data_IF_016722261766
#
_entry.id   IF_016722261766
#
_cell.length_a   1.000
_cell.length_b   1.000
_cell.length_c   1.000
_cell.angle_alpha   90.00
_cell.angle_beta   90.00
_cell.angle_gamma   90.00
#
_symmetry.space_group_name_H-M   'P 1'
#
loop_
_entity.id
_entity.type
_entity.pdbx_description
1 polymer ?
#
# COMPACT_ATOMS: atom_id res chain seq x y z
N UNK A 1 20.37 -7.22 2.65
CA UNK A 1 19.44 -6.31 2.14
C UNK A 1 19.80 -4.96 3.14
N UNK A 2 20.00 -3.92 2.84
CA UNK A 2 20.03 -2.35 3.66
C UNK A 2 18.66 -1.92 3.29
N UNK A 3 17.69 -2.26 4.47
CA UNK A 3 16.07 -1.48 4.30
C UNK A 3 16.09 -0.37 4.94
N UNK A 4 16.00 0.90 4.34
CA UNK A 4 15.81 2.32 4.98
C UNK A 4 15.42 2.95 4.02
N UNK A 5 14.21 4.09 4.83
CA UNK A 5 13.29 5.10 3.99
C UNK A 5 14.46 5.51 2.82
N UNK A 6 14.23 5.82 1.88
CA UNK A 6 15.41 6.75 0.93
C UNK A 6 14.83 8.11 1.26
N UNK A 7 15.92 9.10 1.07
CA UNK A 7 15.82 10.67 1.09
C UNK A 7 15.24 10.91 -0.32
N UNK A 8 15.22 10.18 -1.39
CA UNK A 8 14.72 10.59 -2.63
C UNK A 8 13.21 10.34 -2.43
N UNK A 9 12.91 9.18 -1.89
CA UNK A 9 11.64 8.90 -1.06
C UNK A 9 11.19 10.23 -0.43
N UNK A 10 11.48 10.13 0.31
CA UNK A 10 11.03 11.39 1.36
C UNK A 10 10.96 12.86 0.51
N UNK A 11 11.75 13.30 -0.27
CA UNK A 11 11.84 14.59 -1.33
C UNK A 11 10.63 14.43 -2.19
N UNK A 12 10.14 12.88 -2.51
CA UNK A 12 8.98 13.07 -3.50
C UNK A 12 7.60 12.92 -2.09
N UNK A 13 7.31 13.39 -1.18
CA UNK A 13 6.49 13.57 -0.95
C UNK A 13 5.98 15.00 -0.69
N UNK A 14 4.71 14.77 -0.89
CA UNK A 14 3.69 16.52 -1.49
C UNK A 14 2.95 17.05 -0.92
N UNK A 15 2.89 17.66 0.03
CA UNK A 15 1.56 18.15 1.00
C UNK A 15 0.10 18.66 0.36
N UNK A 16 -0.35 17.99 0.19
CA UNK A 16 -2.06 18.80 0.21
C UNK A 16 -2.09 20.36 0.65
N UNK A 17 -2.79 21.15 -0.22
CA UNK A 17 -3.14 21.90 0.27
C UNK A 17 -4.64 21.83 1.72
N UNK A 18 -5.04 22.77 2.31
CA UNK A 18 -5.27 22.37 3.69
C UNK A 18 -7.00 22.64 3.10
N UNK A 19 -7.43 24.04 1.84
CA UNK A 19 -8.36 23.85 1.27
C UNK A 19 -8.83 23.26 0.53
N UNK A 20 -7.85 21.74 0.12
CA UNK A 20 -8.33 20.92 -0.85
C UNK A 20 -9.27 19.57 0.46
N UNK A 21 -8.40 19.70 1.38
CA UNK A 21 -8.77 18.36 2.49
C UNK A 21 -9.48 18.73 3.46
N UNK A 22 -9.92 20.02 4.01
CA UNK A 22 -11.05 20.36 4.53
C UNK A 22 -12.47 20.00 4.78
N UNK A 23 -12.86 19.85 3.28
CA UNK A 23 -14.54 19.47 3.30
C UNK A 23 -14.59 17.95 3.54
N UNK A 24 -13.62 17.31 3.65
CA UNK A 24 -13.71 15.78 4.66
C UNK A 24 -13.49 15.35 5.49
N UNK A 25 -13.26 16.91 6.51
CA UNK A 25 -13.52 16.32 7.95
C UNK A 25 -12.48 15.19 7.92
N UNK A 26 -11.44 15.15 8.05
CA UNK A 26 -10.54 13.67 8.35
C UNK A 26 -9.92 13.56 9.44
N UNK A 27 -9.55 12.98 10.73
CA UNK A 27 -8.97 12.52 11.85
C UNK A 27 -7.46 13.95 11.91
N UNK A 28 -7.98 14.45 13.22
CA UNK A 28 -6.50 15.38 13.34
C UNK A 28 -5.07 15.04 12.60
N UNK A 29 -4.95 13.93 12.57
CA UNK A 29 -3.84 13.41 12.55
C UNK A 29 -3.46 13.25 11.42
N UNK A 30 -4.40 12.49 10.63
CA UNK A 30 -4.29 12.39 9.21
C UNK A 30 -4.48 13.33 8.18
N UNK A 31 -5.31 14.55 8.80
CA UNK A 31 -5.68 15.58 8.25
C UNK A 31 -4.08 16.71 7.96
N UNK A 32 -3.83 16.55 9.34
CA UNK A 32 -2.20 17.26 9.54
C UNK A 32 -0.99 16.73 8.41
N UNK A 33 -0.71 15.01 8.59
CA UNK A 33 -0.17 14.26 8.06
C UNK A 33 -0.05 14.95 6.82
N UNK A 34 -1.06 14.93 6.20
CA UNK A 34 -1.17 14.94 4.52
C UNK A 34 -0.67 16.23 4.10
N UNK A 35 -1.19 17.57 5.02
CA UNK A 35 -0.74 18.78 4.54
C UNK A 35 0.28 19.32 4.82
N UNK A 36 1.11 18.61 5.64
CA UNK A 36 2.28 18.74 6.45
C UNK A 36 3.37 18.17 5.11
N UNK A 37 3.21 16.66 5.60
CA UNK A 37 4.37 15.56 4.94
C UNK A 37 3.78 15.06 3.38
N UNK A 38 2.53 14.92 3.72
CA UNK A 38 1.37 15.04 1.78
C UNK A 38 1.97 13.23 1.57
N UNK A 39 1.64 12.70 0.01
CA UNK A 39 1.85 11.78 -0.25
C UNK A 39 2.94 11.86 -1.53
N UNK A 40 3.65 10.61 -2.41
CA UNK A 40 4.32 10.98 -3.33
C UNK A 40 3.43 10.65 -4.35
N UNK A 41 3.27 11.77 -5.17
CA UNK A 41 1.79 12.63 -5.98
C UNK A 41 2.61 11.72 -7.42
N UNK A 42 3.62 12.27 -7.47
CA UNK A 42 4.34 12.08 -9.15
C UNK A 42 5.80 11.40 -9.31
N UNK A 43 5.61 10.40 -7.77
CA UNK A 43 6.38 8.72 -8.02
C UNK A 43 5.20 7.98 -8.07
N UNK A 44 6.11 7.24 -9.42
CA UNK A 44 5.65 6.08 -9.74
C UNK A 44 5.98 4.97 -8.69
N UNK A 45 5.57 4.46 -7.60
CA UNK A 45 5.41 3.17 -6.88
C UNK A 45 5.67 2.21 -6.97
N UNK A 46 6.66 1.05 -7.36
CA UNK A 46 6.31 -0.40 -8.19
C UNK A 46 6.29 -1.38 -6.93
N UNK A 47 4.93 -1.80 -6.56
CA UNK A 47 4.22 -3.02 -5.35
C UNK A 47 5.11 -3.90 -5.83
N UNK A 48 5.02 -4.25 -6.94
CA UNK A 48 5.10 -5.48 -7.66
C UNK A 48 4.72 -5.25 -9.50
N UNK A 49 5.37 -6.73 -10.12
CA UNK A 49 5.51 -6.12 -11.16
C UNK A 49 4.19 -5.75 -11.99
N UNK A 50 4.09 -4.76 -12.76
CA UNK A 50 2.57 -4.81 -13.68
C UNK A 50 1.49 -4.25 -12.22
N UNK A 51 2.02 -3.95 -11.34
CA UNK A 51 0.80 -2.89 -10.55
C UNK A 51 1.55 -2.01 -10.05
N UNK A 52 1.77 -0.49 -10.49
CA UNK A 52 2.24 0.74 -10.05
C UNK A 52 1.21 1.59 -8.95
N UNK A 53 1.63 1.71 -8.06
CA UNK A 53 1.07 2.53 -7.54
C UNK A 53 0.82 4.25 -7.37
N UNK A 54 -0.39 4.60 -7.95
CA UNK A 54 -0.38 5.75 -8.63
C UNK A 54 -1.23 6.58 -7.67
N UNK A 55 -0.80 8.04 -7.07
CA UNK A 55 -1.09 8.82 -6.18
C UNK A 55 -2.45 9.66 -6.95
N UNK A 56 -3.92 9.71 -6.13
CA UNK A 56 -4.61 11.00 -6.63
C UNK A 56 -4.15 11.96 -6.57
N UNK A 57 -3.62 13.63 -7.77
CA UNK A 57 -3.43 14.75 -7.02
C UNK A 57 -4.57 15.08 -6.56
N UNK A 58 -6.30 14.99 -6.71
CA UNK A 58 -7.26 15.17 -5.90
C UNK A 58 -7.76 14.11 -5.18
N UNK A 59 -7.98 13.67 -4.16
CA UNK A 59 -8.55 12.89 -3.36
C UNK A 59 -9.51 12.99 -2.96
N UNK A 60 -10.46 11.92 -3.53
CA UNK A 60 -12.27 11.95 -3.18
C UNK A 60 -12.62 11.03 -2.27
N UNK A 61 -14.21 11.54 -2.13
CA UNK A 61 -14.67 10.79 -1.03
C UNK A 61 -15.88 9.73 -1.58
N UNK A 62 -16.17 8.27 -1.36
CA UNK A 62 -16.70 7.69 -1.98
C UNK A 62 -17.44 6.97 -0.97
N UNK A 63 -19.15 6.73 -0.92
CA UNK A 63 -19.73 5.94 0.51
C UNK A 63 -20.42 4.45 -0.35
N UNK A 64 -19.90 3.49 -0.03
CA UNK A 64 -19.97 2.53 -0.55
C UNK A 64 -21.04 1.72 -0.41
N UNK A 65 -21.85 0.99 -0.64
CA UNK A 65 -23.41 0.59 0.08
C UNK A 65 -23.62 -0.60 0.85
N UNK A 66 -22.34 -1.15 0.44
CA UNK A 66 -22.45 -2.18 1.37
C UNK A 66 -21.19 -2.06 2.62
N UNK A 67 -20.38 -1.36 2.45
CA UNK A 67 -19.50 -1.12 3.79
C UNK A 67 -19.77 0.25 4.85
N UNK A 68 -20.06 0.42 5.67
CA UNK A 68 -20.36 0.66 6.84
C UNK A 68 -19.20 2.04 7.01
N UNK A 69 -18.51 2.42 6.14
CA UNK A 69 -17.64 3.34 6.46
C UNK A 69 -17.48 4.36 5.34
N UNK A 70 -17.05 5.69 5.33
CA UNK A 70 -16.61 6.15 4.22
C UNK A 70 -15.27 6.58 3.88
N UNK A 71 -15.16 6.49 2.98
CA UNK A 71 -13.70 6.27 2.04
C UNK A 71 -12.83 7.49 1.38
N UNK A 72 -11.85 8.30 2.06
CA UNK A 72 -11.28 9.17 0.85
C UNK A 72 -10.03 7.78 0.15
N UNK A 73 -10.34 8.26 -0.89
CA UNK A 73 -9.43 7.61 -2.26
C UNK A 73 -8.10 8.79 -2.01
N UNK A 74 -6.81 7.81 -1.98
CA UNK A 74 -5.90 8.54 -2.64
C UNK A 74 -4.85 8.31 -3.51
N UNK A 75 -4.99 6.30 -4.28
CA UNK A 75 -4.12 6.11 -5.19
C UNK A 75 -5.14 5.39 -5.81
N UNK A 76 -4.41 4.48 -6.99
CA UNK A 76 -5.15 2.85 -7.61
C UNK A 76 -3.62 2.52 -7.91
N UNK A 77 -3.96 1.48 -7.79
CA UNK A 77 -2.92 -0.26 -7.92
C UNK A 77 -3.32 -0.71 -9.11
N UNK A 78 -4.17 -0.05 -10.20
CA UNK A 78 -4.74 -0.63 -12.00
C UNK A 78 -5.72 -1.31 -11.01
N UNK A 79 -5.26 -2.34 -11.92
CA UNK A 79 -6.06 -4.41 -11.70
C UNK A 79 -5.93 -4.49 -10.23
N UNK A 80 -5.08 -4.25 -9.27
CA UNK A 80 -5.31 -4.62 -8.15
C UNK A 80 -6.13 -3.76 -6.73
N UNK A 81 -6.69 -2.75 -7.65
CA UNK A 81 -8.02 -2.07 -6.94
C UNK A 81 -7.31 -0.56 -6.37
N UNK A 82 -8.05 -0.05 -5.44
CA UNK A 82 -7.95 1.82 -5.13
C UNK A 82 -7.41 1.45 -3.64
N UNK A 83 -6.72 2.37 -3.40
CA UNK A 83 -6.09 2.38 -1.91
C UNK A 83 -7.03 4.04 -1.79
N UNK A 84 -7.66 3.34 -0.33
CA UNK A 84 -8.20 4.46 0.41
C UNK A 84 -8.14 4.29 1.92
N UNK A 85 -8.14 5.60 2.53
CA UNK A 85 -8.64 6.36 3.77
C UNK A 85 -9.90 6.17 4.62
N UNK A 86 -10.01 5.37 5.66
CA UNK A 86 -11.33 5.63 6.32
C UNK A 86 -11.54 6.99 7.00
N UNK A 87 -12.52 7.62 6.58
CA UNK A 87 -12.40 9.20 7.10
C UNK A 87 -12.53 9.35 8.53
N UNK A 88 -13.05 8.07 9.41
CA UNK A 88 -13.10 8.04 10.51
C UNK A 88 -12.14 7.55 11.84
N UNK A 89 -11.11 7.03 11.23
CA UNK A 89 -10.12 6.31 11.91
C UNK A 89 -8.83 6.78 11.40
N UNK A 90 -8.68 7.28 10.15
CA UNK A 90 -7.67 7.11 9.10
C UNK A 90 -6.26 6.16 8.74
N UNK A 91 -7.17 4.65 9.03
CA UNK A 91 -6.90 3.34 8.90
C UNK A 91 -6.51 3.49 7.22
N UNK A 92 -5.85 3.01 5.80
CA UNK A 92 -5.80 2.54 5.09
C UNK A 92 -5.92 1.37 4.76
N UNK A 93 -6.90 1.10 3.73
CA UNK A 93 -7.33 0.02 2.96
C UNK A 93 -7.04 -0.38 0.94
N UNK A 94 -6.57 -1.15 0.90
CA UNK A 94 -6.98 -1.47 -0.37
C UNK A 94 -8.45 -1.76 -0.87
N UNK A 95 -9.02 -1.17 -1.82
CA UNK A 95 -10.68 -1.70 -2.18
C UNK A 95 -10.21 -2.06 -3.38
N UNK A 96 -10.72 -3.55 -3.12
CA UNK A 96 -10.58 -4.88 -4.01
C UNK A 96 -11.89 -4.58 -4.98
N UNK A 97 -12.23 -4.99 -6.21
CA UNK A 97 -12.84 -4.97 -6.92
C UNK A 97 -13.17 -6.38 -7.14
N UNK A 98 -13.87 -7.54 -7.00
CA UNK A 98 -14.88 -8.64 -7.29
C UNK A 98 -15.54 -8.86 -8.36
N UNK A 99 -15.18 -8.58 -9.75
CA UNK A 99 -15.81 -8.68 -10.81
C UNK A 99 -16.34 -9.90 -10.89
N UNK A 100 -16.26 -11.38 -10.73
CA UNK A 100 -16.39 -12.48 -10.28
C UNK A 100 -18.33 -12.26 -10.66
N UNK A 101 -18.34 -12.47 -9.29
CA UNK A 101 -20.06 -12.37 -8.93
C UNK A 101 -20.32 -10.82 -9.79
N UNK A 102 -20.21 -10.61 -10.61
CA UNK A 102 -21.07 -9.06 -11.29
C UNK A 102 -22.18 -10.43 -12.32
N UNK A 103 -21.78 -11.00 -12.32
CA UNK A 103 -22.91 -12.07 -13.37
C UNK A 103 -23.79 -12.52 -12.72
N UNK A 104 -23.82 -12.64 -11.54
CA UNK A 104 -24.99 -13.41 -10.15
C UNK A 104 -26.16 -12.52 -10.06
N UNK A 105 -25.43 -11.05 -9.41
CA UNK A 105 -26.50 -10.59 -8.83
C UNK A 105 -26.52 -8.91 -9.44
N UNK A 106 -25.81 -9.03 -10.74
CA UNK A 106 -25.61 -7.47 -11.03
C UNK A 106 -24.95 -6.32 -10.36
N UNK A 107 -24.23 -6.90 -9.30
CA UNK A 107 -23.18 -5.59 -8.23
C UNK A 107 -21.75 -6.15 -8.36
N UNK A 108 -21.41 -5.63 -8.24
CA UNK A 108 -19.55 -5.35 -8.23
C UNK A 108 -19.60 -5.72 -6.59
N UNK A 109 -18.61 -6.51 -6.10
CA UNK A 109 -18.44 -6.64 -4.95
C UNK A 109 -16.96 -5.82 -4.35
N UNK A 110 -16.99 -5.04 -3.29
CA UNK A 110 -16.01 -4.20 -2.85
C UNK A 110 -15.40 -4.86 -1.76
N UNK A 111 -14.42 -5.45 -1.59
CA UNK A 111 -13.48 -5.69 -0.48
C UNK A 111 -12.07 -4.87 -0.16
N UNK A 112 -12.93 -4.37 1.28
CA UNK A 112 -11.98 -3.92 1.81
C UNK A 112 -10.66 -4.91 1.89
N UNK A 113 -9.55 -4.68 2.27
CA UNK A 113 -8.33 -5.38 2.86
C UNK A 113 -7.34 -4.63 3.15
N UNK A 114 -7.24 -4.82 4.76
CA UNK A 114 -6.42 -3.88 5.86
C UNK A 114 -4.85 -3.57 4.96
N UNK A 115 -4.32 -2.24 4.82
CA UNK A 115 -3.08 -2.25 4.50
C UNK A 115 -2.14 -1.59 5.53
N UNK A 116 -2.81 -0.67 6.38
CA UNK A 116 -1.95 0.24 7.72
C UNK A 116 -2.67 0.78 8.66
N UNK A 117 -2.75 0.79 9.40
CA UNK A 117 -3.03 1.68 10.42
C UNK A 117 -3.55 3.18 10.32
N UNK A 118 -2.70 4.09 10.08
CA UNK A 118 -2.79 5.02 9.28
C UNK A 118 -1.77 5.69 8.28
N UNK A 119 -1.75 6.65 7.91
CA UNK A 119 -1.65 7.09 6.51
C UNK A 119 0.31 7.46 6.88
N UNK A 120 0.31 7.74 8.12
CA UNK A 120 1.90 7.85 8.63
C UNK A 120 2.53 5.95 8.16
N UNK A 121 2.28 5.08 9.18
CA UNK A 121 2.62 3.94 8.53
C UNK A 121 2.13 3.39 7.43
N UNK A 122 1.78 4.00 6.41
CA UNK A 122 1.40 3.61 5.08
C UNK A 122 2.50 4.11 4.87
N UNK A 123 2.67 5.42 4.64
CA UNK A 123 3.91 6.31 3.69
C UNK A 123 5.11 5.54 4.17
N UNK A 124 5.27 5.19 5.63
CA UNK A 124 6.79 4.67 5.93
C UNK A 124 6.84 3.56 5.37
N UNK A 125 5.72 2.46 5.52
CA UNK A 125 6.10 0.79 5.05
C UNK A 125 6.06 1.19 3.45
N UNK A 126 5.62 2.02 2.98
CA UNK A 126 5.93 1.86 1.70
C UNK A 126 7.41 2.52 1.53
N UNK A 127 8.02 3.65 2.02
CA UNK A 127 9.20 3.79 1.79
C UNK A 127 10.47 2.65 1.83
N UNK A 128 9.74 1.94 3.17
CA UNK A 128 10.55 0.92 3.41
C UNK A 128 10.49 -0.18 2.10
N UNK A 129 9.41 -0.99 1.65
CA UNK A 129 9.17 -1.40 0.37
C UNK A 129 9.72 -0.78 -0.71
N UNK A 130 10.13 0.31 -1.21
CA UNK A 130 11.01 0.96 -2.24
C UNK A 130 12.18 0.64 -2.23
N UNK A 131 12.47 0.87 -1.25
CA UNK A 131 14.41 0.23 -1.01
C UNK A 131 14.33 -1.26 -0.88
N UNK A 132 13.82 -2.24 0.03
CA UNK A 132 13.50 -3.66 -0.05
C UNK A 132 13.64 -3.99 -1.51
N UNK A 133 12.47 -3.86 -2.50
CA UNK A 133 11.51 -4.90 -3.42
C UNK A 133 12.66 -5.10 -4.95
N UNK A 134 13.45 -3.41 -4.74
CA UNK A 134 14.74 -3.68 -5.83
C UNK A 134 15.67 -4.27 -5.61
N UNK A 135 16.28 -4.72 -4.32
CA UNK A 135 17.15 -5.45 -3.76
C UNK A 135 16.95 -7.23 -3.96
N UNK A 136 15.65 -7.35 -3.72
CA UNK A 136 14.77 -8.68 -3.58
C UNK A 136 15.08 -8.81 -4.89
N UNK A 137 14.71 -8.18 -6.02
CA UNK A 137 14.47 -8.74 -7.46
C UNK A 137 15.82 -9.01 -8.05
N UNK A 138 17.04 -8.14 -7.93
CA UNK A 138 18.32 -8.24 -7.98
C UNK A 138 18.97 -9.95 -7.63
N UNK A 139 18.63 -10.00 -6.28
CA UNK A 139 18.79 -11.37 -5.59
C UNK A 139 18.63 -12.39 -6.16
N UNK A 140 16.64 -12.71 -6.50
CA UNK A 140 15.78 -13.30 -6.99
C UNK A 140 16.94 -13.77 -8.97
N UNK A 141 17.11 -12.26 -9.05
CA UNK A 141 17.59 -12.64 -10.85
C UNK A 141 19.20 -13.63 -10.33
N UNK A 142 20.26 -12.63 -9.03
CA UNK A 142 21.37 -13.32 -8.94
C UNK A 142 21.50 -15.38 -9.02
N UNK A 143 20.24 -15.39 -8.07
CA UNK A 143 20.50 -16.80 -8.14
C UNK A 143 19.78 -17.68 -9.19
N UNK A 144 18.77 -17.43 -9.69
CA UNK A 144 18.37 -17.84 -11.13
C UNK A 144 19.73 -17.90 -12.33
N UNK A 145 20.64 -17.00 -12.24
CA UNK A 145 21.81 -16.95 -12.65
C UNK A 145 22.77 -18.17 -12.00
N UNK A 146 22.52 -18.40 -11.16
CA UNK A 146 23.16 -19.72 -10.37
C UNK A 146 22.98 -21.16 -10.52
N UNK A 147 21.25 -21.20 -9.97
CA UNK A 147 20.62 -22.13 -10.11
C UNK A 147 19.08 -21.57 -10.66
N UNK A 148 19.02 -22.50 -11.93
CA UNK A 148 17.96 -22.31 -12.86
C UNK A 148 16.73 -22.66 -12.30
N UNK A 149 16.74 -23.85 -11.39
CA UNK A 149 15.46 -24.42 -10.48
C UNK A 149 15.45 -23.24 -8.84
N UNK A 150 16.24 -22.50 -8.60
CA UNK A 150 15.93 -21.77 -8.00
C UNK A 150 14.36 -21.29 -7.34
N UNK A 151 13.82 -21.30 -6.50
CA UNK A 151 12.39 -21.09 -6.21
C UNK A 151 12.40 -20.25 -4.98
N UNK A 152 11.51 -19.09 -5.24
CA UNK A 152 11.40 -18.03 -4.18
C UNK A 152 10.54 -18.97 -2.90
N UNK A 153 9.42 -19.89 -3.59
CA UNK A 153 8.54 -20.47 -2.63
C UNK A 153 9.35 -21.39 -1.87
N UNK A 154 10.94 -21.78 -1.94
CA UNK A 154 11.78 -22.57 -1.03
C UNK A 154 12.95 -21.74 0.36
N UNK A 155 12.31 -20.26 -0.45
CA UNK A 155 13.61 -18.96 0.08
C UNK A 155 12.74 -18.27 0.74
N UNK A 156 11.43 -18.23 1.35
CA UNK A 156 10.45 -17.23 2.10
C UNK A 156 11.74 -16.58 3.35
N UNK A 157 12.58 -17.23 3.96
CA UNK A 157 13.35 -16.40 4.49
C UNK A 157 13.83 -15.13 3.96
N UNK A 158 13.87 -14.89 2.62
CA UNK A 158 14.45 -13.58 1.91
C UNK A 158 13.59 -12.43 2.08
N UNK A 159 12.27 -12.48 2.81
CA UNK A 159 11.55 -11.73 3.14
C UNK A 159 11.64 -11.17 4.35
N UNK A 160 11.88 -11.75 5.56
CA UNK A 160 11.90 -12.21 6.66
C UNK A 160 12.71 -10.37 7.25
N UNK A 161 13.90 -10.19 6.72
CA UNK A 161 14.50 -8.28 6.41
C UNK A 161 13.19 -7.34 6.31
N UNK A 162 12.17 -7.60 5.57
CA UNK A 162 11.22 -6.57 5.27
C UNK A 162 9.95 -6.67 6.44
N UNK A 163 9.73 -8.15 6.36
CA UNK A 163 8.94 -8.20 7.65
C UNK A 163 9.18 -7.90 9.01
N UNK A 164 10.30 -7.83 9.39
CA UNK A 164 10.73 -7.08 11.04
C UNK A 164 10.68 -5.86 10.26
N UNK A 165 10.72 -5.09 9.59
CA UNK A 165 11.18 -3.80 9.28
C UNK A 165 9.18 -3.01 9.58
N UNK A 166 8.73 -3.48 8.84
CA UNK A 166 7.54 -3.27 8.68
C UNK A 166 7.01 -3.56 9.73
N UNK A 167 6.82 -4.60 10.85
CA UNK A 167 6.18 -4.98 12.27
C UNK A 167 6.80 -3.59 13.00
N UNK A 168 8.61 -3.14 13.11
CA UNK A 168 8.74 -1.70 13.61
C UNK A 168 7.88 -0.87 14.03
N UNK A 169 7.28 -0.49 12.22
CA UNK A 169 6.64 0.88 11.92
C UNK A 169 5.20 0.15 12.33
N UNK A 170 4.39 -0.40 12.27
CA UNK A 170 3.17 -0.93 12.21
C UNK A 170 2.65 -2.40 12.85
N UNK A 171 3.32 -2.04 14.33
CA UNK A 171 3.23 -3.55 14.80
C UNK A 171 1.50 -4.18 15.14
N UNK A 172 0.72 -3.56 14.71
CA UNK A 172 -0.32 -3.63 14.89
C UNK A 172 -1.01 -4.22 13.89
N UNK A 173 -0.92 -3.25 11.93
CA UNK A 173 -1.72 -4.13 11.49
C UNK A 173 -0.88 -5.70 11.07
N UNK A 174 0.40 -5.47 11.35
CA UNK A 174 1.46 -6.90 11.54
C UNK A 174 0.62 -8.05 12.61
N UNK A 175 -0.52 -7.98 12.75
CA UNK A 175 -0.48 -8.76 13.81
C UNK A 175 -2.14 -9.62 12.95
N UNK A 176 -2.50 -9.27 11.81
CA UNK A 176 -3.64 -9.30 11.16
C UNK A 176 -3.42 -10.87 10.62
N UNK A 177 -4.70 -11.47 10.11
CA UNK A 177 -3.86 -12.69 10.00
C UNK A 177 -3.82 -12.56 7.84
N UNK A 178 -4.91 -11.57 7.64
CA UNK A 178 -5.15 -11.59 6.06
C UNK A 178 -4.34 -9.87 5.86
N UNK A 179 -3.51 -9.61 5.98
CA UNK A 179 -2.91 -8.24 6.04
C UNK A 179 -1.67 -7.81 4.37
N UNK A 180 -2.18 -6.51 3.50
CA UNK A 180 -1.57 -6.53 2.49
C UNK A 180 -0.17 -6.95 2.15
N UNK A 181 1.00 -6.32 2.71
CA UNK A 181 1.90 -6.19 3.11
C UNK A 181 2.72 -7.74 2.77
N UNK A 182 2.12 -9.05 4.09
CA UNK A 182 2.26 -9.89 4.15
C UNK A 182 2.12 -10.84 2.70
N UNK A 183 0.46 -10.47 2.36
CA UNK A 183 0.40 -11.09 0.74
C UNK A 183 1.55 -10.55 0.01
N UNK A 184 2.07 -9.37 -0.39
CA UNK A 184 2.99 -8.97 -0.85
C UNK A 184 4.55 -9.69 -0.80
N UNK A 185 4.26 -10.19 0.18
CA UNK A 185 5.97 -10.98 0.90
C UNK A 185 5.45 -12.52 0.26
N UNK A 186 4.54 -12.60 -0.27
CA UNK A 186 4.10 -14.35 -0.97
C UNK A 186 4.93 -14.15 -2.40
N UNK A 187 5.41 -15.93 -2.95
CA UNK A 187 6.43 -16.08 -3.96
C UNK A 187 5.84 -16.19 -5.24
N UNK A 188 4.41 -15.51 -5.21
CA UNK A 188 3.95 -15.33 -6.81
C UNK A 188 3.74 -13.52 -6.83
N UNK A 189 4.45 -12.97 -6.28
CA UNK A 189 4.10 -11.32 -6.40
C UNK A 189 5.46 -11.03 -7.09
N UNK A 190 6.73 -12.02 -7.22
CA UNK A 190 7.83 -11.49 -7.86
C UNK A 190 8.30 -11.85 -9.17
#
# INVERSE_FOLDING_TARGET
MNIEISQEYKASLIPFSKETLEPFNLPAETFQFLTEVGLPLHASCEITPNAPLTFFEVPYIKKHRYLQNTFLYIASMDAMGLIALDVKNGAVFQIQIDESEKHLWGEIKEIPLSMNNSIRHFVDCLGLWMSFYPQLREEVKRQLEIDETFSLFEHEELYQPILKKLREVDPKTMRERKFFWRRMCEPDIV
#
